data_IF_892624090938
#
_entry.id   IF_892624090938
#
_cell.length_a   1.000
_cell.length_b   1.000
_cell.length_c   1.000
_cell.angle_alpha   90.00
_cell.angle_beta   90.00
_cell.angle_gamma   90.00
#
_symmetry.space_group_name_H-M   'P 1'
#
loop_
_entity.id
_entity.type
_entity.pdbx_description
1 polymer ?
#
# COMPACT_ATOMS: atom_id res chain seq x y z
N UNK A 1 11.59 -5.74 42.90
CA UNK A 1 11.39 -5.43 41.36
C UNK A 1 12.43 -6.10 40.92
N UNK A 2 12.15 -7.55 39.88
CA UNK A 2 12.87 -8.34 39.62
C UNK A 2 12.79 -7.80 38.33
N UNK A 3 13.99 -7.24 37.82
CA UNK A 3 14.40 -6.72 36.52
C UNK A 3 14.85 -7.93 35.53
N UNK A 4 14.28 -8.70 34.71
CA UNK A 4 14.23 -9.35 34.00
C UNK A 4 14.80 -9.27 33.05
N UNK A 5 16.48 -9.53 32.70
CA UNK A 5 16.84 -8.81 31.44
C UNK A 5 16.71 -10.12 30.48
N UNK A 6 16.64 -10.14 29.37
CA UNK A 6 16.16 -11.17 28.07
C UNK A 6 17.83 -10.66 27.49
N UNK A 7 18.88 -11.81 26.42
CA UNK A 7 19.78 -11.46 25.51
C UNK A 7 19.13 -12.16 24.47
N UNK A 8 19.27 -11.47 23.82
CA UNK A 8 18.82 -12.01 22.38
C UNK A 8 20.28 -12.40 21.89
N UNK A 9 20.42 -13.16 20.81
CA UNK A 9 21.69 -12.90 19.78
C UNK A 9 22.11 -12.54 18.90
N UNK A 10 23.04 -12.30 18.12
CA UNK A 10 22.83 -11.26 16.57
C UNK A 10 21.97 -11.85 15.81
N UNK A 11 22.11 -13.23 15.92
CA UNK A 11 21.02 -13.97 14.69
C UNK A 11 19.47 -14.67 14.72
N UNK A 12 19.35 -14.06 16.26
CA UNK A 12 17.93 -14.05 16.13
C UNK A 12 17.16 -12.55 15.85
N UNK A 13 18.07 -11.62 16.33
CA UNK A 13 17.93 -10.31 16.01
C UNK A 13 17.54 -10.33 14.01
N UNK A 14 18.58 -10.60 13.88
CA UNK A 14 18.28 -11.19 12.08
C UNK A 14 17.31 -11.67 11.79
N UNK A 15 17.07 -12.65 12.09
CA UNK A 15 16.05 -13.26 11.91
C UNK A 15 14.45 -12.43 11.74
N UNK A 16 14.18 -11.98 13.01
CA UNK A 16 13.06 -11.29 13.18
C UNK A 16 12.97 -10.14 12.42
N UNK A 17 14.46 -9.38 12.05
CA UNK A 17 14.70 -8.13 11.36
C UNK A 17 14.25 -8.78 9.88
N UNK A 18 14.23 -10.28 9.09
CA UNK A 18 14.26 -10.67 8.01
C UNK A 18 12.92 -10.74 8.13
N UNK A 19 11.92 -11.40 9.16
CA UNK A 19 10.38 -11.59 8.86
C UNK A 19 9.84 -10.38 8.59
N UNK A 20 10.28 -9.05 9.59
CA UNK A 20 9.49 -8.00 9.75
C UNK A 20 9.67 -7.40 7.60
N UNK A 21 10.86 -6.99 7.29
CA UNK A 21 11.41 -6.81 5.88
C UNK A 21 11.00 -7.32 5.35
N UNK A 22 10.52 -8.91 4.57
CA UNK A 22 9.93 -9.40 3.67
C UNK A 22 8.52 -9.40 4.06
N UNK A 23 7.74 -9.18 5.14
CA UNK A 23 6.44 -8.95 5.14
C UNK A 23 6.35 -7.39 4.80
N UNK A 24 6.97 -6.38 4.15
CA UNK A 24 6.82 -4.91 4.14
C UNK A 24 8.12 -5.06 2.87
N UNK A 25 8.16 -5.57 2.08
CA UNK A 25 9.05 -5.11 0.26
C UNK A 25 8.02 -4.27 0.24
N UNK A 26 8.16 -2.82 0.60
CA UNK A 26 7.01 -1.90 -0.02
C UNK A 26 7.53 -1.51 -1.55
N UNK A 27 7.09 -2.52 -2.59
CA UNK A 27 7.01 -2.15 -3.74
C UNK A 27 5.88 -1.71 -4.27
N UNK A 28 5.21 -0.13 -3.85
CA UNK A 28 4.41 0.06 -4.67
C UNK A 28 4.24 0.43 -5.89
N UNK A 29 3.35 -0.17 -6.44
CA UNK A 29 3.27 0.12 -7.91
C UNK A 29 2.53 1.62 -8.52
N UNK A 30 3.01 2.28 -8.54
CA UNK A 30 2.77 3.84 -8.86
C UNK A 30 2.61 4.37 -10.44
N UNK A 31 1.39 3.73 -10.76
CA UNK A 31 0.67 4.68 -11.70
C UNK A 31 -0.48 5.51 -12.14
N UNK A 32 -0.53 6.35 -13.38
CA UNK A 32 -1.53 7.24 -13.01
C UNK A 32 -2.98 6.55 -13.73
N UNK A 33 -4.23 8.33 -13.84
CA UNK A 33 -5.44 7.92 -13.77
C UNK A 33 -5.79 7.04 -15.13
N UNK A 34 -4.56 7.06 -16.62
CA UNK A 34 -5.20 6.47 -17.61
C UNK A 34 -5.22 4.92 -17.20
N UNK A 35 -4.30 4.73 -16.71
CA UNK A 35 -3.28 3.38 -16.63
C UNK A 35 -4.01 2.68 -15.88
N UNK A 36 -4.56 3.14 -14.76
CA UNK A 36 -5.49 2.75 -13.50
C UNK A 36 -7.01 2.49 -14.24
N UNK A 37 -7.18 3.11 -15.00
CA UNK A 37 -8.50 3.32 -15.99
C UNK A 37 -8.38 2.00 -16.87
N UNK A 38 -7.46 1.39 -17.33
CA UNK A 38 -7.57 0.66 -18.20
C UNK A 38 -7.11 -0.86 -18.00
N UNK A 39 -6.74 -0.70 -16.60
CA UNK A 39 -6.03 -1.85 -15.59
C UNK A 39 -7.70 -2.70 -14.81
N UNK A 40 -8.14 -1.83 -14.71
CA UNK A 40 -9.67 -1.79 -13.84
C UNK A 40 -10.81 -2.05 -15.12
N UNK A 41 -10.35 -1.55 -16.12
CA UNK A 41 -11.83 -1.77 -17.36
C UNK A 41 -12.41 -0.79 -16.34
N UNK A 42 -12.10 0.83 -15.80
CA UNK A 42 -13.63 1.59 -15.61
C UNK A 42 -13.21 2.77 -16.53
N UNK A 43 -14.32 3.54 -16.72
CA UNK A 43 -14.11 5.33 -16.92
C UNK A 43 -13.28 6.46 -15.97
N UNK A 44 -12.69 6.92 -16.12
CA UNK A 44 -12.06 8.05 -15.63
C UNK A 44 -12.97 8.64 -14.50
N UNK A 45 -14.66 9.13 -15.34
CA UNK A 45 -15.70 9.51 -14.42
C UNK A 45 -15.75 8.63 -13.30
N UNK A 46 -16.05 7.40 -13.22
CA UNK A 46 -16.02 6.18 -12.31
C UNK A 46 -14.64 6.19 -11.16
N UNK A 47 -13.47 6.74 -11.70
CA UNK A 47 -12.41 7.20 -10.80
C UNK A 47 -12.59 8.18 -10.07
N UNK A 48 -12.61 9.53 -10.55
CA UNK A 48 -13.48 10.59 -9.91
C UNK A 48 -14.57 10.54 -8.92
N UNK A 49 -15.11 9.07 -9.01
CA UNK A 49 -16.30 8.92 -8.25
C UNK A 49 -15.97 8.60 -6.89
N UNK A 50 -14.82 7.53 -7.49
CA UNK A 50 -14.46 6.73 -6.24
C UNK A 50 -13.13 7.28 -5.29
N UNK A 51 -12.75 8.22 -6.01
CA UNK A 51 -11.79 9.40 -5.55
C UNK A 51 -12.62 10.35 -4.56
N UNK A 52 -13.34 10.65 -5.05
CA UNK A 52 -14.52 11.81 -4.33
C UNK A 52 -15.47 11.28 -3.45
N UNK A 53 -15.71 10.28 -3.20
CA UNK A 53 -16.20 9.46 -2.24
C UNK A 53 -15.03 8.61 -1.30
N UNK A 54 -13.91 9.10 -1.83
CA UNK A 54 -12.76 8.59 -0.49
C UNK A 54 -12.75 6.60 -0.53
N UNK A 55 -13.11 5.80 -1.48
CA UNK A 55 -13.49 4.67 -1.89
C UNK A 55 -11.78 4.36 -2.59
N UNK A 56 -11.02 5.01 -2.98
CA UNK A 56 -9.69 4.68 -3.52
C UNK A 56 -9.01 5.67 -2.70
N UNK A 57 -7.28 5.35 -2.38
CA UNK A 57 -6.73 6.08 -2.28
C UNK A 57 -5.84 6.86 -2.95
N UNK A 58 -5.33 7.75 -3.35
CA UNK A 58 -4.58 8.52 -3.97
C UNK A 58 -3.46 8.84 -3.42
N UNK A 59 -2.58 9.39 -3.99
CA UNK A 59 -0.89 10.30 -4.08
C UNK A 59 -1.32 11.81 -4.87
N UNK A 60 -0.76 12.77 -4.04
CA UNK A 60 -0.57 13.70 -5.32
C UNK A 60 0.56 14.08 -4.91
N UNK A 61 1.51 14.28 -6.64
CA UNK A 61 2.90 14.04 -6.90
C UNK A 61 2.58 16.01 -7.25
N UNK A 62 3.19 16.67 -6.99
CA UNK A 62 3.12 18.27 -7.63
C UNK A 62 1.01 18.32 -8.11
N UNK A 63 0.84 18.86 -9.43
CA UNK A 63 -0.43 18.52 -9.58
C UNK A 63 -1.20 17.46 -10.24
N UNK A 64 0.17 16.51 -10.56
CA UNK A 64 -0.57 15.06 -11.02
C UNK A 64 -0.89 14.30 -9.81
N UNK A 65 -2.03 13.39 -10.08
CA UNK A 65 -2.40 12.46 -9.52
C UNK A 65 -1.96 11.09 -10.00
N UNK A 66 -1.60 10.38 -8.48
CA UNK A 66 -0.91 9.04 -9.02
C UNK A 66 -1.60 7.81 -7.83
N UNK A 67 -1.76 6.66 -8.23
CA UNK A 67 -2.58 5.49 -7.23
C UNK A 67 -1.12 4.75 -7.02
N UNK A 68 -0.99 4.13 -6.01
CA UNK A 68 -0.89 2.79 -5.17
C UNK A 68 -1.65 1.58 -6.14
N UNK A 69 -1.25 0.78 -7.26
CA UNK A 69 -2.25 0.12 -7.82
C UNK A 69 -2.59 -1.47 -6.49
N UNK A 70 -1.65 -1.71 -5.78
CA UNK A 70 -2.07 -2.73 -4.92
C UNK A 70 -2.90 -2.52 -3.68
N UNK A 71 -2.51 -0.65 -3.19
CA UNK A 71 -3.91 -0.21 -2.16
C UNK A 71 -4.80 -0.01 -2.67
N UNK A 72 -4.99 0.41 -4.10
CA UNK A 72 -6.46 0.72 -4.53
C UNK A 72 -6.80 -0.99 -4.54
N UNK A 73 -6.53 -2.07 -5.07
CA UNK A 73 -7.31 -3.15 -5.00
C UNK A 73 -7.77 -3.49 -3.67
N UNK A 74 -6.74 -3.42 -2.67
CA UNK A 74 -6.94 -3.95 -1.61
C UNK A 74 -8.51 -3.08 -0.94
N UNK A 75 -8.42 -1.47 -1.08
CA UNK A 75 -9.41 -0.77 -0.70
C UNK A 75 -10.93 -1.50 -1.57
N UNK A 76 -10.64 -1.92 -2.99
CA UNK A 76 -11.94 -2.03 -3.78
C UNK A 76 -12.67 -3.58 -3.18
N UNK A 77 -11.13 -4.57 -2.86
CA UNK A 77 -11.89 -5.59 -2.15
C UNK A 77 -12.73 -5.58 -1.08
N UNK A 78 -12.29 -4.51 -0.28
CA UNK A 78 -12.79 -4.23 1.07
C UNK A 78 -14.49 -3.86 1.26
N UNK A 79 -14.83 -3.16 0.12
CA UNK A 79 -16.31 -2.85 -0.49
C UNK A 79 -16.96 -3.74 -1.16
N UNK A 80 -16.72 -5.05 -1.26
CA UNK A 80 -17.20 -5.85 -2.07
C UNK A 80 -18.17 -7.00 -1.01
#
# INVERSE_FOLDING_TARGET
>A
MNNKTFTLTLDEITEIVNQVVTTKTFNPEIIDENELSKRLNISKVTLHKYRKNGTIPFSTVGRNIRYDYKEVLKSLKNDL
#
